data_IF_726131843658
#
_entry.id   IF_726131843658
#
_cell.length_a   1.000
_cell.length_b   1.000
_cell.length_c   1.000
_cell.angle_alpha   90.00
_cell.angle_beta   90.00
_cell.angle_gamma   90.00
#
_symmetry.space_group_name_H-M   'P 1'
#
loop_
_entity.id
_entity.type
_entity.pdbx_description
1 polymer ?
#
# COMPACT_ATOMS: atom_id res chain seq x y z
N UNK A 1 20.36 8.36 1.37
CA UNK A 1 19.25 8.52 1.21
C UNK A 1 18.73 9.43 0.88
N UNK A 2 17.84 9.46 -0.43
CA UNK A 2 17.87 10.87 -1.24
C UNK A 2 16.44 10.82 -0.92
N UNK A 3 16.37 12.44 -1.10
CA UNK A 3 15.17 13.20 -0.86
C UNK A 3 13.89 12.75 -1.68
N UNK A 4 14.03 12.34 -2.91
CA UNK A 4 13.13 11.16 -3.69
C UNK A 4 12.00 10.41 -2.37
N UNK A 5 12.80 9.59 -1.91
CA UNK A 5 12.43 8.33 -1.02
C UNK A 5 11.50 9.36 -0.03
N UNK A 6 12.09 10.34 0.56
CA UNK A 6 10.74 11.16 1.92
C UNK A 6 9.80 11.14 1.22
N UNK A 7 9.60 11.72 -0.24
CA UNK A 7 8.08 12.31 -0.99
C UNK A 7 7.43 10.71 -1.35
N UNK A 8 7.69 10.08 -2.05
CA UNK A 8 7.21 8.70 -1.85
C UNK A 8 6.39 8.35 -0.54
N UNK A 9 7.29 8.11 0.71
CA UNK A 9 6.64 7.52 1.58
C UNK A 9 5.49 8.57 2.29
N UNK A 10 5.96 10.12 2.35
CA UNK A 10 5.20 10.90 2.85
C UNK A 10 3.39 10.82 1.86
N UNK A 11 3.71 10.55 0.93
CA UNK A 11 2.45 10.36 -0.36
C UNK A 11 1.91 9.47 0.04
N UNK A 12 2.52 7.87 0.23
CA UNK A 12 2.11 6.86 0.62
C UNK A 12 0.90 6.94 2.12
N UNK A 13 1.63 7.83 3.02
CA UNK A 13 1.02 7.66 4.23
C UNK A 13 0.05 8.56 4.14
N UNK A 14 -0.06 9.55 3.50
CA UNK A 14 -1.68 10.36 3.08
C UNK A 14 -2.58 9.90 2.80
N UNK A 15 -2.00 8.76 1.49
CA UNK A 15 -2.95 8.07 0.91
C UNK A 15 -3.51 6.70 1.90
N UNK A 16 -2.72 6.52 2.86
CA UNK A 16 -3.34 5.08 3.58
C UNK A 16 -4.30 5.87 4.84
N UNK A 17 -3.78 6.74 5.17
CA UNK A 17 -4.95 8.17 6.31
C UNK A 17 -5.90 8.60 5.53
N UNK A 18 -6.03 8.40 4.61
CA UNK A 18 -7.65 8.73 3.75
C UNK A 18 -8.11 7.97 3.54
N UNK A 19 -7.53 6.42 3.04
CA UNK A 19 -7.97 4.96 2.71
C UNK A 19 -8.93 4.85 4.24
N UNK A 20 -8.04 5.26 5.27
CA UNK A 20 -8.98 4.60 6.58
C UNK A 20 -10.18 5.35 7.00
N UNK A 21 -9.63 6.54 7.13
CA UNK A 21 -11.15 7.77 6.99
C UNK A 21 -12.40 7.16 6.03
N UNK A 22 -11.89 7.00 4.94
CA UNK A 22 -13.27 6.82 3.92
C UNK A 22 -13.41 5.98 3.92
N UNK A 23 -13.04 4.24 4.95
CA UNK A 23 -13.37 3.17 5.46
C UNK A 23 -14.50 3.22 6.85
N UNK A 24 -13.87 3.93 7.38
CA UNK A 24 -14.76 4.20 8.16
C UNK A 24 -16.21 5.25 8.70
N UNK A 25 -15.86 6.11 7.66
CA UNK A 25 -17.20 6.55 7.47
C UNK A 25 -18.19 6.13 6.33
N UNK A 26 -17.62 5.21 5.48
CA UNK A 26 -18.82 4.64 4.67
C UNK A 26 -17.99 3.30 3.80
N UNK A 27 -19.50 2.40 3.90
CA UNK A 27 -18.95 0.97 3.45
C UNK A 27 -18.81 0.82 1.71
N UNK A 28 -19.02 1.86 0.84
CA UNK A 28 -19.18 2.03 -0.60
C UNK A 28 -17.82 2.04 -1.13
N UNK A 29 -17.67 1.46 -2.32
CA UNK A 29 -16.17 1.34 -3.05
C UNK A 29 -16.12 2.86 -3.52
N UNK A 30 -14.63 2.87 -2.85
CA UNK A 30 -13.30 4.21 -2.56
C UNK A 30 -13.08 4.92 -4.27
N UNK A 31 -13.41 5.56 -4.63
CA UNK A 31 -12.70 6.26 -5.71
C UNK A 31 -11.50 7.09 -5.79
N UNK A 32 -10.89 7.07 -6.91
CA UNK A 32 -9.55 7.62 -7.11
C UNK A 32 -9.81 9.49 -6.32
N UNK A 33 -10.86 9.92 -6.93
CA UNK A 33 -11.37 11.13 -6.64
C UNK A 33 -11.42 11.05 -5.54
N UNK A 34 -12.05 10.67 -4.36
CA UNK A 34 -12.73 10.40 -2.81
C UNK A 34 -11.35 10.51 -2.57
N UNK A 35 -10.66 9.43 -2.85
CA UNK A 35 -9.14 9.15 -2.03
C UNK A 35 -8.12 10.44 -2.03
N UNK A 36 -7.80 10.70 -3.14
CA UNK A 36 -6.86 12.02 -3.23
C UNK A 36 -7.38 13.26 -2.78
N UNK A 37 -8.82 13.74 -2.67
CA UNK A 37 -9.21 14.93 -2.04
C UNK A 37 -9.18 14.37 -0.66
N UNK A 38 -9.48 13.87 0.13
CA UNK A 38 -9.27 12.95 1.62
C UNK A 38 -7.72 13.23 1.56
N UNK A 39 -6.33 12.58 0.73
CA UNK A 39 -5.60 12.56 0.92
C UNK A 39 -4.58 13.88 0.72
N UNK A 40 -5.36 14.96 0.40
CA UNK A 40 -5.18 16.55 0.05
C UNK A 40 -3.72 16.17 -1.11
N UNK A 41 -3.49 15.26 -2.20
CA UNK A 41 -3.14 15.49 -3.12
C UNK A 41 -3.64 15.59 -4.31
N UNK A 42 -2.59 15.46 -5.41
CA UNK A 42 -3.23 15.88 -7.08
C UNK A 42 -3.14 14.28 -7.25
N UNK A 43 -4.19 13.91 -8.26
CA UNK A 43 -4.25 13.21 -9.61
C UNK A 43 -2.43 12.72 -10.42
N UNK A 44 -2.09 13.73 -10.60
CA UNK A 44 -0.84 13.18 -11.15
C UNK A 44 -0.10 12.60 -9.93
N UNK A 45 0.31 13.57 -9.01
CA UNK A 45 0.38 12.50 -7.58
C UNK A 45 0.33 11.06 -7.43
N UNK A 46 -1.00 10.83 -7.20
CA UNK A 46 -1.18 9.55 -6.99
C UNK A 46 -0.84 8.34 -7.91
N UNK A 47 -1.15 9.19 -9.37
CA UNK A 47 -0.47 8.02 -10.49
C UNK A 47 0.60 8.22 -10.87
N UNK A 48 1.72 8.75 -10.26
CA UNK A 48 3.50 8.75 -10.21
C UNK A 48 4.06 7.45 -9.19
N UNK A 49 2.82 6.71 -8.30
CA UNK A 49 2.86 5.87 -7.30
C UNK A 49 2.02 4.53 -7.93
N UNK A 50 1.35 4.91 -8.30
CA UNK A 50 -0.20 3.94 -8.57
C UNK A 50 -0.85 4.18 -9.78
N UNK A 51 -1.22 3.10 -10.65
CA UNK A 51 -1.76 2.57 -12.12
C UNK A 51 -3.53 2.78 -11.75
N UNK A 52 -4.08 2.34 -10.61
CA UNK A 52 -5.16 2.48 -10.30
C UNK A 52 -5.88 2.33 -9.03
N UNK A 53 -7.00 2.20 -8.53
CA UNK A 53 -7.62 2.18 -7.28
C UNK A 53 -7.04 0.33 -6.81
N UNK A 54 -7.31 -0.38 -7.99
CA UNK A 54 -6.63 -1.71 -6.98
C UNK A 54 -5.67 -1.73 -7.54
N UNK A 55 -4.74 -1.34 -8.13
CA UNK A 55 -2.99 -1.15 -8.14
C UNK A 55 -2.43 -1.06 -6.50
N UNK A 56 -3.19 0.39 -6.12
CA UNK A 56 -3.27 1.02 -4.80
C UNK A 56 -3.70 -0.12 -3.52
N UNK A 57 -4.81 -0.67 -3.78
CA UNK A 57 -4.94 -1.29 -2.29
C UNK A 57 -4.25 -2.57 -2.87
N UNK A 58 -4.06 -3.36 -3.76
CA UNK A 58 -2.84 -4.36 -3.55
C UNK A 58 -1.77 -4.15 -2.73
N UNK A 59 -0.76 -3.07 -3.26
CA UNK A 59 0.19 -2.84 -2.52
C UNK A 59 -0.05 -2.48 -0.90
N UNK A 60 -0.80 -2.08 -0.45
CA UNK A 60 -1.51 -1.68 0.69
C UNK A 60 -1.68 -2.98 1.55
N UNK A 61 -2.13 -4.20 0.87
CA UNK A 61 -2.47 -5.37 1.37
C UNK A 61 -1.42 -5.98 1.85
N UNK A 62 0.08 -5.94 0.49
CA UNK A 62 0.80 -6.44 0.80
C UNK A 62 1.63 -5.88 1.72
N UNK A 63 1.35 -4.46 1.90
CA UNK A 63 1.97 -4.04 3.12
C UNK A 63 1.41 -4.43 4.41
N UNK A 64 0.33 -4.95 4.48
CA UNK A 64 0.21 -5.38 5.86
C UNK A 64 0.21 -6.58 5.66
N UNK A 65 -0.02 -7.47 4.89
CA UNK A 65 0.59 -8.28 4.98
C UNK A 65 2.37 -9.04 5.58
N UNK A 66 2.66 -8.43 5.02
CA UNK A 66 4.38 -8.46 5.57
C UNK A 66 4.73 -7.59 6.36
N UNK A 67 3.76 -6.86 7.03
CA UNK A 67 4.11 -6.02 8.15
C UNK A 67 3.29 -7.11 9.57
N UNK A 68 2.04 -7.67 9.23
CA UNK A 68 1.50 -8.66 10.19
C UNK A 68 2.66 -9.80 10.18
N UNK A 69 3.38 -10.58 9.25
CA UNK A 69 4.18 -11.75 9.38
C UNK A 69 5.66 -11.43 9.61
N UNK A 70 5.88 -10.09 9.88
CA UNK A 70 6.96 -9.24 10.38
C UNK A 70 6.95 -9.11 12.02
N UNK A 71 5.48 -9.19 12.33
CA UNK A 71 5.02 -9.09 13.51
C UNK A 71 5.02 -10.55 14.47
N UNK A 72 4.37 -11.22 13.56
CA UNK A 72 3.96 -12.22 14.25
C UNK A 72 5.11 -13.64 14.26
N UNK A 73 6.04 -13.30 13.32
CA UNK A 73 6.71 -14.48 12.90
C UNK A 73 8.28 -14.11 14.50
N UNK A 74 8.25 -15.36 14.92
CA UNK A 74 9.20 -15.37 15.70
C UNK A 74 10.97 -15.86 14.51
N UNK A 75 11.55 -14.98 15.28
CA UNK A 75 12.69 -15.76 13.86
C UNK A 75 12.84 -17.23 13.82
N UNK A 76 12.30 -17.67 12.61
CA UNK A 76 12.31 -19.56 12.63
C UNK A 76 12.60 -19.53 11.61
N UNK A 77 13.10 -20.84 11.33
CA UNK A 77 12.86 -21.47 9.49
C UNK A 77 11.99 -20.87 8.60
N UNK A 78 10.72 -20.65 9.00
CA UNK A 78 9.14 -20.09 8.61
C UNK A 78 10.14 -18.76 7.69
N UNK A 79 10.70 -17.90 8.19
CA UNK A 79 11.15 -16.77 7.37
C UNK A 79 11.57 -16.83 5.93
N UNK A 80 12.34 -17.97 5.69
CA UNK A 80 12.73 -18.73 4.49
C UNK A 80 11.66 -18.56 3.54
N UNK A 81 10.51 -19.78 3.91
CA UNK A 81 9.27 -20.14 3.67
C UNK A 81 8.71 -19.04 3.23
N UNK A 82 8.60 -17.95 3.69
CA UNK A 82 7.83 -16.88 3.65
C UNK A 82 8.28 -15.86 2.68
N UNK A 83 9.77 -16.02 2.27
CA UNK A 83 10.31 -15.28 1.87
C UNK A 83 9.95 -16.30 -0.23
N UNK A 84 10.13 -17.66 0.09
CA UNK A 84 10.02 -18.13 -0.72
C UNK A 84 8.44 -17.90 -1.57
N UNK A 85 7.14 -18.25 -0.83
CA UNK A 85 5.78 -17.84 -1.34
C UNK A 85 5.54 -16.64 -1.45
N UNK A 86 6.17 -15.37 -0.91
CA UNK A 86 5.95 -14.16 -1.57
C UNK A 86 7.00 -14.06 -3.01
N UNK A 87 8.32 -14.88 -3.59
CA UNK A 87 8.93 -14.39 -4.73
C UNK A 87 8.44 -15.58 -5.70
N UNK A 88 7.64 -16.50 -5.29
CA UNK A 88 7.07 -17.51 -6.00
C UNK A 88 5.45 -17.32 -6.57
N UNK A 89 4.74 -16.81 -5.62
CA UNK A 89 3.48 -17.01 -5.61
C UNK A 89 2.62 -15.50 -5.93
N UNK A 90 3.71 -14.56 -5.55
CA UNK A 90 3.30 -13.01 -6.56
C UNK A 90 3.92 -12.68 -7.34
N UNK A 91 3.86 -12.54 -9.02
CA UNK A 91 4.32 -11.81 -9.78
C UNK A 91 3.53 -11.10 -9.82
N UNK A 92 4.77 -9.87 -9.95
CA UNK A 92 3.96 -8.40 -10.79
C UNK A 92 3.39 -8.84 -11.62
N UNK A 93 2.23 -8.16 -12.51
CA UNK A 93 2.30 -7.60 -14.02
C UNK A 93 3.29 -6.99 -14.21
N UNK A 94 4.35 -7.07 -15.65
CA UNK A 94 4.85 -5.64 -15.97
C UNK A 94 4.02 -4.38 -16.36
#
# INVERSE_FOLDING_TARGET
MTNKNLRVLKTKRKLLDALIELKQAEHKKITISKLIQHAHITRGTFYLHYHDCNDFLHAINLQIVDTLFDSCMIEDENQQRYLFFRTSFNPHPK
#
